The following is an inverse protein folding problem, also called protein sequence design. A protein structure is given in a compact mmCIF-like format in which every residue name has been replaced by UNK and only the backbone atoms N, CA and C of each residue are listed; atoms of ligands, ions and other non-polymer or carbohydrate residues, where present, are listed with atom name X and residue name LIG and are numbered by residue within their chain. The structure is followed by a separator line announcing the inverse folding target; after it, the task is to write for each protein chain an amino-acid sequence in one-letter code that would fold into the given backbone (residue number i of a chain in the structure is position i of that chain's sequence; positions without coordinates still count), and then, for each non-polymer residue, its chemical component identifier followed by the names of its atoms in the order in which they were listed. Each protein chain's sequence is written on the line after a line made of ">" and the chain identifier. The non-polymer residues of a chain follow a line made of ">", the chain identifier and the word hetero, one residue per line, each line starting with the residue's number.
data_IF_254548991486
#
_entry.id   IF_254548991486
#
_cell.length_a   1.000
_cell.length_b   1.000
_cell.length_c   1.000
_cell.angle_alpha   90.00
_cell.angle_beta   90.00
_cell.angle_gamma   90.00
#
_symmetry.space_group_name_H-M   'P 1'
#
loop_
_entity.id
_entity.type
_entity.pdbx_description
1 polymer ?
#
# COMPACT_ATOMS: atom_id res chain seq x y z
N UNK A 1 4.26 17.96 -11.66
CA UNK A 1 2.64 17.10 -12.17
C UNK A 1 1.95 17.46 -11.65
N UNK A 2 0.62 17.47 -12.68
CA UNK A 2 -0.71 17.94 -12.08
C UNK A 2 -1.91 17.22 -11.66
N UNK A 3 -1.31 15.90 -12.00
CA UNK A 3 -2.66 14.73 -11.85
C UNK A 3 -2.20 13.99 -10.20
N UNK A 4 -3.37 13.72 -9.79
CA UNK A 4 -3.44 12.79 -8.67
C UNK A 4 -2.60 11.38 -9.01
N UNK A 5 -2.21 10.86 -7.61
CA UNK A 5 -1.38 9.78 -7.77
C UNK A 5 -2.46 8.55 -7.60
N UNK A 6 -2.49 8.05 -9.04
CA UNK A 6 -3.08 6.87 -9.59
C UNK A 6 -3.03 5.50 -8.67
N UNK A 7 -3.48 4.84 -7.33
CA UNK A 7 -3.28 4.26 -6.67
C UNK A 7 -3.86 2.48 -6.52
N UNK A 8 -3.26 1.29 -6.44
CA UNK A 8 -3.72 0.05 -7.17
C UNK A 8 -3.46 -0.54 -5.67
N UNK A 9 -4.67 -1.15 -4.65
CA UNK A 9 -4.39 -1.44 -3.32
C UNK A 9 -4.90 -3.33 -2.70
N UNK A 10 -3.91 -3.92 -2.80
CA UNK A 10 -3.44 -5.03 -2.26
C UNK A 10 -4.32 -5.59 -0.89
N UNK A 11 -4.94 -6.33 -0.53
CA UNK A 11 -5.60 -6.15 0.81
C UNK A 11 -6.44 -5.18 1.33
N UNK A 12 -8.29 -5.95 1.03
CA UNK A 12 -9.05 -5.02 1.52
C UNK A 12 -10.05 -5.28 3.07
N UNK A 13 -8.83 -5.41 4.13
CA UNK A 13 -9.16 -5.87 5.76
C UNK A 13 -9.17 -4.76 6.35
N UNK A 14 -9.22 -4.92 7.67
CA UNK A 14 -9.24 -3.92 8.68
C UNK A 14 -8.41 -2.47 8.47
N UNK A 15 -7.32 -2.79 8.08
CA UNK A 15 -6.46 -1.45 7.81
C UNK A 15 -7.01 -0.62 6.78
N UNK A 16 -7.41 -0.89 5.64
CA UNK A 16 -8.11 -0.08 5.05
C UNK A 16 -9.49 0.49 5.21
N UNK A 17 -9.78 -0.63 5.65
CA UNK A 17 -11.34 -0.05 6.54
C UNK A 17 -11.21 1.36 8.14
N UNK A 18 -10.15 1.19 8.29
CA UNK A 18 -9.48 2.35 9.17
C UNK A 18 -8.99 3.53 8.67
N UNK A 19 -8.54 3.20 7.08
CA UNK A 19 -7.84 4.26 6.40
C UNK A 19 -8.81 4.75 4.89
N UNK A 20 -10.18 4.70 4.88
CA UNK A 20 -10.44 4.68 3.82
C UNK A 20 -11.31 5.67 4.17
N UNK A 21 -11.85 6.51 4.58
CA UNK A 21 -11.63 8.03 4.75
C UNK A 21 -10.69 9.08 4.69
N UNK A 22 -9.47 8.82 4.83
CA UNK A 22 -8.61 9.50 4.69
C UNK A 22 -8.40 9.92 3.01
N UNK A 23 -8.22 8.20 2.96
CA UNK A 23 -8.33 8.12 0.98
C UNK A 23 -9.42 9.03 0.14
N UNK A 24 -10.46 8.74 0.61
CA UNK A 24 -11.62 9.45 -0.25
C UNK A 24 -11.53 10.77 -0.06
N UNK A 25 -11.52 11.47 1.30
CA UNK A 25 -10.74 12.68 1.23
C UNK A 25 -9.78 13.43 0.59
N UNK A 26 -8.47 12.61 0.20
CA UNK A 26 -7.72 13.20 -0.15
C UNK A 26 -7.94 13.57 -1.50
N UNK A 27 -7.28 14.75 -1.65
CA UNK A 27 -7.23 15.64 -3.51
C UNK A 27 -6.02 15.08 -4.06
N UNK A 28 -5.11 14.20 -3.51
CA UNK A 28 -3.61 14.49 -4.08
C UNK A 28 -3.70 12.85 -4.59
N UNK A 29 -4.39 11.86 -4.04
CA UNK A 29 -4.88 10.49 -4.22
C UNK A 29 -6.31 10.13 -5.14
N UNK A 30 -6.23 9.36 -6.59
CA UNK A 30 -7.24 8.50 -6.81
C UNK A 30 -6.81 6.87 -7.13
N UNK A 31 -8.05 6.11 -6.03
CA UNK A 31 -8.07 4.11 -5.70
C UNK A 31 -8.73 4.07 -7.40
N UNK A 32 -7.76 3.83 -8.06
CA UNK A 32 -8.23 2.82 -9.03
C UNK A 32 -8.54 1.30 -8.99
N UNK A 33 -7.73 0.53 -8.83
CA UNK A 33 -7.71 -0.92 -8.55
C UNK A 33 -7.71 -1.57 -6.71
N UNK A 34 -8.71 -2.29 -6.46
CA UNK A 34 -8.58 -3.07 -5.21
C UNK A 34 -8.46 -4.51 -5.66
N UNK A 35 -7.72 -5.37 -5.23
CA UNK A 35 -7.52 -6.94 -4.74
C UNK A 35 -7.62 -7.32 -3.26
N UNK A 36 -8.66 -8.09 -3.45
CA UNK A 36 -8.39 -8.99 -1.44
C UNK A 36 -7.82 -10.83 -2.02
N UNK A 37 -6.87 -11.12 -1.56
CA UNK A 37 -6.58 -12.25 -1.63
C UNK A 37 -7.24 -13.46 -0.69
N UNK A 38 -8.37 -12.74 0.13
CA UNK A 38 -9.07 -13.37 1.42
C UNK A 38 -10.20 -13.87 0.84
N UNK A 39 -10.83 -12.19 0.75
CA UNK A 39 -12.46 -12.29 0.42
C UNK A 39 -12.52 -11.01 -0.80
N UNK A 40 -12.85 -11.83 -2.22
CA UNK A 40 -13.31 -10.85 -3.24
C UNK A 40 -14.59 -9.30 -2.91
N UNK A 41 -15.17 -10.50 -2.17
CA UNK A 41 -16.35 -9.34 -1.66
C UNK A 41 -16.18 -7.91 -0.82
N UNK A 42 -14.58 -8.08 0.16
CA UNK A 42 -14.20 -7.04 0.43
C UNK A 42 -13.88 -6.49 -0.71
N UNK A 43 -13.02 -6.32 -1.74
CA UNK A 43 -12.34 -5.80 -3.10
C UNK A 43 -13.86 -5.35 -3.57
N UNK A 44 -14.51 -5.42 -3.97
CA UNK A 44 -16.15 -5.28 -4.76
C UNK A 44 -16.71 -4.17 -3.83
N UNK A 45 -16.47 -4.54 -2.29
CA UNK A 45 -17.64 -3.17 -1.83
C UNK A 45 -16.79 -1.67 -1.90
N UNK A 46 -15.35 -1.99 -1.61
CA UNK A 46 -14.60 -1.06 -1.26
C UNK A 46 -14.48 -0.44 -3.22
N UNK A 47 -14.47 -0.90 -3.70
CA UNK A 47 -14.62 -0.33 -5.02
C UNK A 47 -15.65 0.51 -5.43
N UNK A 48 -16.53 -0.29 -5.15
CA UNK A 48 -17.87 0.76 -5.08
C UNK A 48 -17.81 2.33 -4.06
N UNK A 49 -17.21 2.23 -3.17
CA UNK A 49 -17.08 3.33 -1.86
C UNK A 49 -16.38 4.06 -2.56
N UNK A 50 -14.82 3.67 -2.89
CA UNK A 50 -14.18 4.42 -4.22
C UNK A 50 -14.17 4.99 -5.20
N UNK A 51 -15.29 4.74 -5.76
CA UNK A 51 -15.24 4.73 -7.44
C UNK A 51 -14.45 3.77 -8.34
N UNK A 52 -13.91 2.98 -8.42
CA UNK A 52 -12.80 2.05 -8.09
C UNK A 52 -13.47 0.78 -8.94
N UNK A 53 -12.61 -0.01 -8.91
CA UNK A 53 -12.89 -1.64 -10.14
C UNK A 53 -12.46 -2.34 -9.24
N UNK A 54 -13.05 -3.44 -8.67
CA UNK A 54 -11.67 -5.12 -8.14
C UNK A 54 -11.16 -5.45 -9.42
N UNK A 55 -10.06 -5.53 -8.83
CA UNK A 55 -9.32 -6.53 -9.92
C UNK A 55 -9.26 -8.46 -9.66
N UNK A 56 -9.25 -8.96 -10.38
CA UNK A 56 -9.54 -10.24 -10.69
C UNK A 56 -7.93 -10.93 -9.93
N UNK A 57 -6.66 -10.50 -9.78
CA UNK A 57 -5.45 -10.78 -9.29
C UNK A 57 -4.89 -9.63 -9.09
N UNK A 58 -3.99 -9.62 -8.21
CA UNK A 58 -2.96 -8.83 -7.96
C UNK A 58 -1.59 -8.47 -9.04
N UNK A 59 -1.65 -9.41 -9.91
CA UNK A 59 -0.84 -9.14 -11.42
C UNK A 59 -1.61 -8.18 -12.05
N UNK A 60 -3.11 -7.77 -12.04
CA UNK A 60 -3.76 -6.33 -12.78
C UNK A 60 -3.32 -6.01 -12.12
N UNK A 61 -3.14 -5.31 -11.07
CA UNK A 61 -2.67 -4.20 -10.51
C UNK A 61 -1.52 -3.39 -10.21
N UNK A 62 -0.48 -4.59 -10.06
CA UNK A 62 1.07 -4.36 -10.23
C UNK A 62 1.43 -4.28 -11.75
N UNK A 63 0.70 -4.67 -12.56
CA UNK A 63 1.33 -5.03 -14.04
C UNK A 63 0.54 -3.44 -14.89
N UNK A 64 -0.58 -2.85 -14.27
CA UNK A 64 -1.56 -1.80 -14.69
C UNK A 64 -0.19 -0.41 -15.05
N UNK A 65 -0.06 -0.14 -16.13
CA UNK A 65 0.94 1.03 -16.69
C UNK A 65 -0.22 2.04 -15.64
N UNK A 66 -1.29 2.55 -15.49
CA UNK A 66 -1.90 3.94 -15.09
C UNK A 66 -1.88 3.61 -13.30
N UNK A 67 -1.50 2.58 -13.06
CA UNK A 67 -1.11 2.71 -11.69
C UNK A 67 0.07 3.02 -10.69
N UNK A 68 0.57 4.56 -10.29
CA UNK A 68 1.97 4.75 -10.11
C UNK A 68 1.94 4.22 -8.87
N UNK A 69 1.25 3.82 -8.10
CA UNK A 69 1.38 3.59 -6.36
C UNK A 69 0.63 2.16 -6.27
N UNK A 70 1.41 1.27 -5.61
CA UNK A 70 0.76 -0.44 -4.91
C UNK A 70 1.01 -0.37 -3.50
N UNK A 71 -0.65 -0.16 -3.12
CA UNK A 71 -0.66 0.34 -1.47
C UNK A 71 -0.50 -1.28 -0.65
N UNK A 72 0.52 -1.97 -0.04
CA UNK A 72 0.28 -3.69 0.10
C UNK A 72 -0.52 -3.70 1.67
N UNK A 73 -1.54 -3.32 1.67
CA UNK A 73 -2.03 -4.14 3.05
C UNK A 73 -2.22 -5.18 3.61
N UNK A 74 -1.75 -6.35 3.22
CA UNK A 74 -1.58 -7.50 3.79
C UNK A 74 -0.88 -7.67 5.01
N UNK A 75 -1.07 -8.94 5.79
CA UNK A 75 0.07 -9.43 6.51
C UNK A 75 1.31 -9.40 6.02
N UNK A 76 2.20 -9.14 7.73
CA UNK A 76 3.45 -9.30 7.14
C UNK A 76 3.98 -10.72 6.51
N UNK A 77 3.45 -11.85 6.71
CA UNK A 77 3.83 -12.98 6.32
C UNK A 77 3.50 -13.15 4.92
N UNK A 78 3.05 -12.37 4.24
CA UNK A 78 2.15 -12.99 2.92
C UNK A 78 2.97 -11.35 2.30
N UNK A 79 3.49 -10.68 2.95
CA UNK A 79 3.91 -9.20 2.36
C UNK A 79 4.94 -9.34 1.02
N UNK A 80 5.61 -10.01 1.34
CA UNK A 80 6.90 -10.45 0.78
C UNK A 80 6.77 -10.59 -0.90
N UNK A 81 5.73 -10.92 -1.31
CA UNK A 81 5.32 -11.59 -2.39
C UNK A 81 5.07 -10.74 -3.38
N UNK A 82 4.31 -9.69 -2.70
CA UNK A 82 3.80 -8.42 -3.35
C UNK A 82 4.50 -6.96 -3.39
N UNK A 83 5.40 -7.24 -2.58
CA UNK A 83 6.34 -6.25 -2.41
C UNK A 83 7.37 -6.14 -3.82
N UNK A 84 7.84 -7.44 -3.72
CA UNK A 84 8.88 -8.39 -4.74
C UNK A 84 8.25 -7.55 -6.17
N UNK A 85 7.23 -8.29 -6.37
CA UNK A 85 6.55 -7.99 -7.64
C UNK A 85 6.26 -6.91 -8.37
N UNK A 86 5.94 -5.92 -7.46
CA UNK A 86 5.86 -4.58 -7.49
C UNK A 86 7.23 -3.63 -7.32
N UNK A 87 7.95 -3.91 -7.02
CA UNK A 87 9.41 -3.30 -7.45
C UNK A 87 9.81 -3.76 -8.36
N UNK A 88 9.84 -4.79 -9.05
CA UNK A 88 9.84 -5.23 -10.08
C UNK A 88 9.29 -4.61 -11.18
N UNK A 89 8.17 -4.56 -10.94
CA UNK A 89 7.72 -3.58 -11.86
C UNK A 89 7.82 -1.95 -12.05
N UNK A 90 8.63 -2.22 -11.25
CA UNK A 90 8.80 -0.49 -11.54
C UNK A 90 7.79 0.37 -10.49
N UNK A 91 6.81 -0.40 -10.03
CA UNK A 91 6.11 0.48 -8.90
C UNK A 91 6.56 1.32 -7.95
N UNK A 92 5.65 2.39 -7.29
CA UNK A 92 6.10 2.83 -6.03
C UNK A 92 4.99 1.72 -4.93
N UNK A 93 5.99 1.89 -3.73
CA UNK A 93 5.44 0.97 -2.96
C UNK A 93 4.91 1.71 -1.63
N UNK A 94 3.42 1.26 -0.63
CA UNK A 94 3.24 1.76 0.65
C UNK A 94 3.05 0.27 1.26
N UNK A 95 3.20 0.15 1.89
CA UNK A 95 3.29 -1.47 3.06
C UNK A 95 2.87 -0.45 4.61
N UNK A 96 2.31 -1.56 5.43
CA UNK A 96 1.75 -1.07 6.71
C UNK A 96 2.94 -1.67 7.88
N UNK A 97 3.18 -1.11 8.75
CA UNK A 97 4.25 -1.89 9.91
C UNK A 97 3.28 -3.41 9.95
N UNK A 98 4.22 -4.21 10.78
CA UNK A 98 5.26 -4.04 10.65
C UNK A 98 6.30 -4.51 9.43
N UNK A 99 7.26 -4.27 8.48
CA UNK A 99 7.94 -4.28 7.08
C UNK A 99 7.66 -5.99 6.87
N UNK A 100 7.91 -6.62 7.25
CA UNK A 100 8.27 -8.24 7.74
C UNK A 100 7.60 -9.30 8.63
N UNK A 101 7.89 -10.20 8.38
CA UNK A 101 7.86 -11.06 9.47
C UNK A 101 8.60 -11.37 10.67
N UNK A 102 9.79 -11.36 9.79
CA UNK A 102 11.41 -11.43 9.82
C UNK A 102 12.04 -10.57 8.96
N UNK A 103 13.55 -10.82 9.85
CA UNK A 103 15.06 -9.59 8.91
C UNK A 103 15.14 -10.05 7.61
N UNK A 104 14.80 -11.58 7.57
CA UNK A 104 15.80 -12.08 5.76
C UNK A 104 14.65 -11.35 4.93
N UNK A 105 13.36 -11.28 5.15
CA UNK A 105 12.20 -10.89 4.15
C UNK A 105 12.64 -9.50 4.34
N UNK A 106 12.61 -8.82 5.64
CA UNK A 106 12.51 -7.25 5.31
C UNK A 106 14.47 -6.89 4.46
N UNK A 107 14.82 -7.70 4.62
CA UNK A 107 16.22 -7.67 3.67
C UNK A 107 16.05 -7.86 2.51
N UNK A 108 15.49 -8.88 2.13
CA UNK A 108 15.34 -8.62 0.30
C UNK A 108 14.19 -8.09 0.75
N UNK A 109 12.99 -7.46 0.62
CA UNK A 109 12.21 -6.47 0.37
C UNK A 109 13.23 -5.06 -0.18
N UNK A 110 13.82 -4.70 1.00
CA UNK A 110 14.83 -3.36 0.80
C UNK A 110 15.66 -3.65 -0.41
N UNK A 111 16.19 -4.79 0.08
CA UNK A 111 17.73 -4.53 -1.30
C UNK A 111 16.51 -4.68 -2.98
N UNK A 112 15.32 -5.38 -2.95
CA UNK A 112 14.84 -5.47 -4.10
C UNK A 112 13.85 -4.08 -4.60
N UNK A 113 13.78 -2.81 -3.87
CA UNK A 113 13.52 -1.88 -3.76
C UNK A 113 14.54 -1.13 -4.23
N UNK A 114 15.58 -1.22 -3.27
CA UNK A 114 16.70 -0.25 -3.70
C UNK A 114 17.19 -0.24 -5.26
N UNK A 115 17.11 -2.16 -5.89
CA UNK A 115 17.47 -2.11 -6.66
C UNK A 115 16.55 -1.93 -8.47
N UNK A 116 15.59 -2.02 -8.09
CA UNK A 116 14.88 -1.33 -8.67
C UNK A 116 14.31 0.04 -8.91
N UNK A 117 15.10 0.98 -8.10
CA UNK A 117 15.23 2.41 -7.64
C UNK A 117 13.67 3.01 -7.54
N UNK A 118 12.98 2.06 -6.58
CA UNK A 118 11.12 2.62 -6.08
C UNK A 118 11.80 2.83 -5.18
N UNK A 119 10.49 3.97 -4.51
CA UNK A 119 10.59 3.90 -3.26
C UNK A 119 9.37 3.06 -2.36
N UNK A 120 9.61 2.71 -1.14
CA UNK A 120 9.09 2.05 -0.48
C UNK A 120 8.91 2.55 0.67
N UNK A 121 7.73 2.76 1.43
CA UNK A 121 7.00 4.10 2.31
C UNK A 121 6.56 3.07 3.35
N UNK A 122 6.75 2.92 4.62
CA UNK A 122 6.35 2.21 5.62
C UNK A 122 5.25 3.14 6.35
N UNK A 123 4.14 2.52 6.90
CA UNK A 123 3.08 3.22 7.59
C UNK A 123 3.13 3.02 8.74
N UNK A 124 3.56 3.98 9.84
CA UNK A 124 3.77 3.70 11.01
C UNK A 124 2.69 4.95 11.42
N UNK A 125 1.20 4.65 12.79
CA UNK A 125 0.56 4.98 12.91
C UNK A 125 0.75 6.59 13.68
N UNK A 126 2.32 6.55 14.40
CA UNK A 126 2.53 7.54 15.24
C UNK A 126 3.33 8.05 15.02
N UNK A 127 3.85 8.57 13.58
CA UNK A 127 5.05 8.84 12.89
C UNK A 127 4.59 10.60 12.97
N UNK A 128 3.43 10.74 13.07
CA UNK A 128 2.84 12.74 12.69
C UNK A 128 1.89 12.72 13.93
N UNK A 129 2.06 11.99 15.28
CA UNK A 129 0.96 11.99 16.65
C UNK A 129 1.77 13.64 17.05
N UNK A 130 1.34 14.67 17.33
CA UNK A 130 1.67 15.71 18.28
C UNK A 130 1.95 15.50 19.85
N UNK A 131 1.58 14.54 20.07
CA UNK A 131 2.02 14.01 21.58
C UNK A 131 3.37 13.15 21.04
N UNK A 132 3.84 12.58 20.01
CA UNK A 132 5.24 11.98 19.79
C UNK A 132 6.10 13.23 19.60
N UNK A 133 5.56 14.18 18.74
CA UNK A 133 6.41 15.13 18.83
C UNK A 133 6.93 16.26 19.86
N UNK A 134 5.77 16.29 20.46
CA UNK A 134 6.44 17.23 22.37
C UNK A 134 7.04 16.10 22.92
N UNK A 135 6.84 14.80 22.80
CA UNK A 135 7.96 13.73 23.66
C UNK A 135 9.21 14.08 22.84
N UNK A 136 9.64 14.40 21.74
CA UNK A 136 10.85 14.10 21.41
C UNK A 136 11.46 15.30 21.80
N UNK A 137 10.72 16.21 21.94
CA UNK A 137 11.13 17.79 22.45
C UNK A 137 11.91 17.91 24.07
N UNK A 138 11.15 16.96 24.63
CA UNK A 138 11.71 16.47 26.27
C UNK A 138 12.78 15.93 26.48
N UNK A 139 13.08 14.95 25.24
CA UNK A 139 14.24 14.05 24.94
C UNK A 139 15.00 14.38 24.60
#
# INVERSE_FOLDING_TARGET
>A
MSGKLRIGIIGCGDFLRLRAADLLSSRQVEVKLLYSPVNSANAERYAEIFGAKAADSPEAIINDPEIDVVCVFVPPFVRKEYVLAAAKAGKQIVATKPLAADLSDAREMTEAVEQAGVRCGVIYRRTNNPVIEAYKEIF
#
